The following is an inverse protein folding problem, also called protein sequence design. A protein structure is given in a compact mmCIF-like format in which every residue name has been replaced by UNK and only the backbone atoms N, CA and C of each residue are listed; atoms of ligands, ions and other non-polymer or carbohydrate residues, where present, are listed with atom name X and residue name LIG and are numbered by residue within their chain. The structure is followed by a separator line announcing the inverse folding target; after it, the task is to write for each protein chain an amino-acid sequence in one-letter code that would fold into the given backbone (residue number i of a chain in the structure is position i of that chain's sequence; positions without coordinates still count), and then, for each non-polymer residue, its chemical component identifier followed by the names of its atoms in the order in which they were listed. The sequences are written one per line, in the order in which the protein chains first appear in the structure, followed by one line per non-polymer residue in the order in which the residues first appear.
data_IF_628102930450
#
_entry.id   IF_628102930450
#
_cell.length_a   1.000
_cell.length_b   1.000
_cell.length_c   1.000
_cell.angle_alpha   90.00
_cell.angle_beta   90.00
_cell.angle_gamma   90.00
#
_symmetry.space_group_name_H-M   'P 1'
#
loop_
_entity.id
_entity.type
_entity.pdbx_description
1 polymer ?
#
# COMPACT_ATOMS: atom_id res chain seq x y z
N UNK A 1 -5.69 12.45 -6.12
CA UNK A 1 -5.16 11.78 -7.22
C UNK A 1 -4.67 9.99 -6.68
N UNK A 2 -6.25 9.63 -5.81
CA UNK A 2 -5.87 8.23 -5.49
C UNK A 2 -6.72 7.07 -6.06
N UNK A 3 -7.63 7.66 -7.03
CA UNK A 3 -8.26 6.38 -7.86
C UNK A 3 -7.86 5.79 -8.97
N UNK A 4 -6.36 6.37 -9.73
CA UNK A 4 -5.57 5.82 -10.58
C UNK A 4 -4.61 5.33 -9.92
N UNK A 5 -4.32 4.57 -8.61
CA UNK A 5 -3.24 3.87 -8.05
C UNK A 5 -4.51 2.50 -7.72
N UNK A 6 -5.74 2.52 -7.27
CA UNK A 6 -6.60 1.21 -7.60
C UNK A 6 -6.82 0.55 -8.76
N UNK A 7 -6.22 1.69 -9.53
CA UNK A 7 -6.89 0.55 -11.13
C UNK A 7 -5.65 -0.06 -11.62
N UNK A 8 -4.21 0.75 -11.21
CA UNK A 8 -3.13 0.00 -11.65
C UNK A 8 -2.73 -1.43 -10.45
N UNK A 9 -2.95 -1.03 -9.19
CA UNK A 9 -2.90 -2.40 -8.56
C UNK A 9 -4.44 -3.63 -9.35
N UNK A 10 -4.96 -3.51 -9.70
CA UNK A 10 -5.55 -4.29 -10.07
C UNK A 10 -5.38 -4.87 -11.52
N UNK A 11 -5.16 -3.77 -11.90
CA UNK A 11 -4.70 -4.47 -13.31
C UNK A 11 -3.42 -4.99 -13.36
N UNK A 12 -2.21 -5.21 -12.57
CA UNK A 12 -1.03 -5.66 -12.39
C UNK A 12 -1.29 -7.45 -12.11
N UNK A 13 -2.50 -7.42 -11.09
CA UNK A 13 -3.42 -8.62 -10.18
C UNK A 13 -3.95 -9.71 -11.56
N UNK A 14 -4.53 -8.53 -12.46
CA UNK A 14 -5.03 -9.27 -13.23
C UNK A 14 -4.31 -9.79 -14.68
N UNK A 15 -3.10 -9.11 -15.23
CA UNK A 15 -2.01 -9.25 -15.78
C UNK A 15 -0.45 -9.64 -15.43
N UNK A 16 -0.77 -10.71 -14.63
CA UNK A 16 0.67 -10.86 -13.80
C UNK A 16 1.98 -11.32 -14.78
N UNK A 17 1.80 -11.14 -15.90
CA UNK A 17 2.42 -11.55 -17.46
C UNK A 17 3.33 -9.91 -17.87
N UNK A 18 2.53 -9.29 -17.22
CA UNK A 18 3.17 -7.74 -17.62
C UNK A 18 3.79 -7.19 -16.81
N UNK A 19 5.35 -7.33 -16.99
CA UNK A 19 6.57 -6.85 -16.31
C UNK A 19 6.61 -5.62 -16.39
N UNK A 20 6.13 -4.59 -17.21
CA UNK A 20 6.61 -3.34 -17.40
C UNK A 20 5.52 -2.86 -16.39
N UNK A 21 3.85 -3.54 -16.46
CA UNK A 21 3.00 -2.83 -15.45
C UNK A 21 3.34 -3.28 -14.11
N UNK A 22 4.02 -4.21 -13.97
CA UNK A 22 4.40 -4.56 -12.40
C UNK A 22 5.83 -3.28 -11.85
N UNK A 23 6.75 -2.98 -13.06
CA UNK A 23 7.37 -1.98 -12.53
C UNK A 23 7.31 -0.83 -12.35
N UNK A 24 6.10 -0.13 -12.96
CA UNK A 24 5.57 1.25 -12.93
C UNK A 24 4.90 0.62 -12.28
N UNK A 25 4.10 -0.54 -11.33
CA UNK A 25 3.58 0.01 -9.79
C UNK A 25 4.88 0.27 -8.51
N UNK A 26 6.01 -0.80 -8.98
CA UNK A 26 6.89 -0.57 -7.91
C UNK A 26 7.66 0.83 -8.08
N UNK A 27 8.38 1.18 -8.98
CA UNK A 27 8.49 2.68 -8.90
C UNK A 27 7.61 3.61 -8.16
N UNK A 28 6.27 3.37 -8.46
CA UNK A 28 5.48 4.47 -7.89
C UNK A 28 4.97 3.92 -6.11
N UNK A 29 5.56 2.70 -5.75
CA UNK A 29 5.56 2.27 -4.24
C UNK A 29 6.62 3.01 -3.77
N UNK A 30 7.86 2.94 -4.22
CA UNK A 30 9.09 2.91 -3.92
C UNK A 30 9.40 5.07 -4.14
N UNK A 31 8.73 5.42 -5.23
CA UNK A 31 8.62 6.79 -4.81
C UNK A 31 7.88 7.67 -3.95
N UNK A 32 7.22 6.79 -2.84
CA UNK A 32 5.92 7.00 -2.21
C UNK A 32 7.07 7.26 -0.88
N UNK A 33 6.90 8.45 0.14
CA UNK A 33 8.24 8.67 1.01
C UNK A 33 7.63 8.15 2.11
N UNK A 34 6.28 7.81 2.54
CA UNK A 34 5.42 7.09 3.45
C UNK A 34 5.03 5.74 3.53
N UNK A 35 5.40 4.89 2.60
CA UNK A 35 5.76 3.68 2.72
C UNK A 35 6.22 2.93 4.15
N UNK A 36 5.29 2.56 4.70
CA UNK A 36 5.79 1.80 5.54
C UNK A 36 5.88 0.68 5.68
N UNK A 37 7.55 -0.22 5.34
CA UNK A 37 7.68 -1.60 5.43
C UNK A 37 7.37 -2.21 6.29
N UNK A 38 6.49 -3.18 5.98
CA UNK A 38 6.10 -4.27 7.38
C UNK A 38 7.41 -5.40 7.08
N UNK A 39 8.24 -6.00 8.07
CA UNK A 39 8.87 -7.32 7.88
C UNK A 39 8.01 -8.42 8.50
N UNK A 40 8.65 -9.66 8.09
CA UNK A 40 7.43 -10.88 8.57
C UNK A 40 7.52 -11.14 10.25
N UNK A 41 8.58 -10.77 10.66
CA UNK A 41 7.83 -10.72 11.99
C UNK A 41 6.85 -9.54 12.59
N UNK A 42 6.80 -8.63 11.66
CA UNK A 42 5.64 -7.86 11.77
C UNK A 42 3.64 -8.47 12.13
N UNK A 43 4.33 -9.52 11.16
CA UNK A 43 2.39 -10.02 11.15
C UNK A 43 2.02 -11.02 12.32
N UNK A 44 3.39 -11.22 13.47
CA UNK A 44 2.81 -11.43 14.66
C UNK A 44 1.96 -10.60 15.54
N UNK A 45 2.48 -9.57 14.88
CA UNK A 45 1.93 -8.12 15.99
C UNK A 45 0.99 -7.37 14.84
N UNK A 46 0.50 -8.21 13.64
CA UNK A 46 -0.83 -7.48 12.95
C UNK A 46 -1.93 -6.91 13.50
N UNK A 47 -2.58 -7.39 14.82
CA UNK A 47 -3.14 -6.99 15.51
C UNK A 47 -2.94 -5.42 15.98
N UNK A 48 -2.00 -5.09 16.76
CA UNK A 48 -1.61 -4.35 17.00
C UNK A 48 -1.61 -2.97 16.14
N UNK A 49 -0.70 -3.43 14.54
CA UNK A 49 -0.25 -2.46 13.78
C UNK A 49 -1.72 -1.84 13.22
N UNK A 50 -2.60 -2.69 12.77
CA UNK A 50 -3.82 -2.61 12.15
C UNK A 50 -4.76 -1.71 13.49
N UNK A 51 -4.59 -1.75 14.56
CA UNK A 51 -5.10 -1.07 15.68
C UNK A 51 -4.65 0.78 15.71
N UNK A 52 -3.61 0.84 15.52
CA UNK A 52 -2.52 2.10 14.72
C UNK A 52 -2.82 2.47 14.12
N UNK A 53 -3.08 1.86 12.81
CA UNK A 53 -3.50 2.06 11.25
C UNK A 53 -5.14 3.35 11.68
N UNK A 54 -5.85 2.46 11.96
CA UNK A 54 -6.91 2.77 12.53
C UNK A 54 -7.27 4.33 13.02
N UNK A 55 -6.42 4.02 14.26
CA UNK A 55 -6.66 5.27 14.89
C UNK A 55 -6.15 6.72 14.00
N UNK A 56 -5.10 6.44 13.20
CA UNK A 56 -4.46 7.29 12.19
C UNK A 56 -5.61 7.61 11.54
N UNK A 57 -6.60 6.88 10.97
CA UNK A 57 -7.45 7.36 10.16
C UNK A 57 -8.35 8.06 10.55
N UNK A 58 -8.71 8.14 11.80
CA UNK A 58 -9.69 8.63 12.47
C UNK A 58 -9.05 10.38 12.52
N UNK A 59 -8.34 10.04 13.57
CA UNK A 59 -6.90 11.74 13.79
C UNK A 59 -7.35 12.54 11.75
N UNK A 60 -6.87 11.87 11.22
CA UNK A 60 -6.77 12.19 9.66
C UNK A 60 -7.81 12.75 9.02
N UNK A 61 -9.39 12.36 9.79
CA UNK A 61 -10.79 12.74 9.48
C UNK A 61 -11.37 13.75 9.99
N UNK A 62 -10.68 13.62 11.52
CA UNK A 62 -11.39 14.87 12.33
C UNK A 62 -10.62 16.12 12.21
N UNK A 63 -9.48 16.18 11.34
CA UNK A 63 -9.02 17.56 11.11
C UNK A 63 -9.25 17.53 9.69
#
# INVERSE_FOLDING_TARGET
MRAIQCFLKAYVLAHREDEEAFYVLADRILANPNAKWYSPEDANRFPEIYAEYQKRRQEESES
#
